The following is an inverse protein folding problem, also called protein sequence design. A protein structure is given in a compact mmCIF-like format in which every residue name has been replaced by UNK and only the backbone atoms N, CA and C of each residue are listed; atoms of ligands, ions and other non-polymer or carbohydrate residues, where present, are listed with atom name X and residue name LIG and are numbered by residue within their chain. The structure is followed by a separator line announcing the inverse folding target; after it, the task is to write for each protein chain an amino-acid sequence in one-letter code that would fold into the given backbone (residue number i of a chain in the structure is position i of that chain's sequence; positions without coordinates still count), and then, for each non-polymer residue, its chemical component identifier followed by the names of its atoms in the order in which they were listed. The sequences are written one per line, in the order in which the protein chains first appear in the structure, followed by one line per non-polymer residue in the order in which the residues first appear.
data_IF_863705031726
#
_entry.id   IF_863705031726
#
_cell.length_a   1.000
_cell.length_b   1.000
_cell.length_c   1.000
_cell.angle_alpha   90.00
_cell.angle_beta   90.00
_cell.angle_gamma   90.00
#
_symmetry.space_group_name_H-M   'P 1'
#
loop_
_entity.id
_entity.type
_entity.pdbx_description
1 polymer ?
#
# COMPACT_ATOMS: atom_id res chain seq x y z
N UNK A 1 19.35 -11.38 -10.71
CA UNK A 1 17.50 -12.07 -10.52
C UNK A 1 17.71 -13.10 -11.28
N UNK A 2 17.84 -12.87 -12.84
CA UNK A 2 17.54 -14.08 -13.78
C UNK A 2 18.85 -15.17 -13.76
N UNK A 3 20.19 -14.81 -12.82
CA UNK A 3 21.24 -15.85 -12.96
C UNK A 3 20.68 -16.75 -11.79
N UNK A 4 19.94 -16.46 -11.09
CA UNK A 4 19.64 -17.35 -9.67
C UNK A 4 19.20 -18.78 -10.07
N UNK A 5 20.04 -19.93 -9.51
CA UNK A 5 19.78 -21.44 -10.15
C UNK A 5 18.38 -21.84 -9.34
N UNK A 6 17.66 -20.61 -8.99
CA UNK A 6 16.43 -21.40 -8.44
C UNK A 6 15.20 -20.61 -9.54
N UNK A 7 15.69 -19.87 -10.29
CA UNK A 7 14.96 -19.10 -10.85
C UNK A 7 14.69 -19.76 -12.21
N UNK A 8 13.78 -20.26 -13.01
CA UNK A 8 13.61 -20.46 -14.07
C UNK A 8 12.40 -19.38 -15.38
N UNK A 9 13.22 -19.07 -16.19
CA UNK A 9 12.67 -18.12 -17.08
C UNK A 9 11.79 -19.24 -17.91
N UNK A 10 10.24 -18.93 -18.59
CA UNK A 10 9.58 -19.31 -18.99
C UNK A 10 8.95 -18.49 -20.06
N UNK A 11 9.51 -18.12 -21.61
CA UNK A 11 8.34 -17.21 -21.87
C UNK A 11 7.13 -18.05 -22.70
N UNK A 12 6.05 -17.40 -22.34
CA UNK A 12 4.83 -18.17 -23.00
C UNK A 12 4.03 -17.15 -22.56
N UNK A 13 2.57 -17.80 -22.71
CA UNK A 13 1.58 -17.21 -22.21
C UNK A 13 1.19 -18.24 -20.86
N UNK A 14 1.06 -17.06 -19.70
CA UNK A 14 1.30 -17.64 -18.52
C UNK A 14 -0.51 -18.67 -18.29
N UNK A 15 -1.40 -18.58 -18.72
CA UNK A 15 -3.01 -19.39 -18.37
C UNK A 15 -2.36 -20.43 -18.86
N UNK A 16 -2.05 -20.48 -20.42
CA UNK A 16 -1.95 -21.75 -21.07
C UNK A 16 -0.89 -22.52 -20.36
N UNK A 17 0.31 -21.90 -19.58
CA UNK A 17 1.32 -22.74 -18.80
C UNK A 17 0.93 -23.32 -17.99
N UNK A 18 -0.18 -22.85 -17.21
CA UNK A 18 -1.05 -23.10 -15.64
C UNK A 18 -1.59 -24.35 -16.68
N UNK A 19 -2.48 -24.22 -17.41
CA UNK A 19 -3.09 -25.29 -17.71
C UNK A 19 -3.09 -26.40 -18.18
N UNK A 20 -2.02 -26.73 -18.94
CA UNK A 20 -0.81 -27.95 -19.33
C UNK A 20 0.08 -28.16 -18.22
N UNK A 21 -0.23 -27.70 -16.97
CA UNK A 21 0.97 -28.16 -15.87
C UNK A 21 0.58 -29.20 -15.08
N UNK A 22 1.34 -29.97 -14.75
CA UNK A 22 1.29 -30.84 -13.45
C UNK A 22 1.52 -30.49 -12.50
N UNK A 23 2.72 -29.71 -12.45
CA UNK A 23 3.20 -29.24 -10.67
C UNK A 23 2.32 -28.24 -10.30
N UNK A 24 2.42 -28.79 -8.81
CA UNK A 24 1.49 -28.00 -7.94
C UNK A 24 2.80 -26.85 -7.35
N UNK A 25 1.88 -25.69 -6.65
CA UNK A 25 2.77 -25.15 -6.17
C UNK A 25 2.26 -24.22 -4.75
N UNK A 26 2.92 -23.54 -3.81
CA UNK A 26 2.62 -22.99 -3.05
C UNK A 26 1.98 -21.53 -3.04
N UNK A 27 2.76 -21.07 -3.70
CA UNK A 27 2.40 -19.61 -4.47
C UNK A 27 2.33 -19.59 -5.46
N UNK A 28 1.02 -19.09 -6.21
CA UNK A 28 0.93 -18.56 -7.29
C UNK A 28 0.72 -16.84 -7.42
N UNK A 29 2.00 -16.00 -8.29
CA UNK A 29 1.65 -14.82 -7.85
C UNK A 29 1.03 -14.75 -9.54
N UNK A 30 0.26 -13.62 -9.76
CA UNK A 30 0.14 -13.03 -11.13
C UNK A 30 -0.15 -11.22 -11.17
N UNK A 31 0.91 -11.17 -12.13
CA UNK A 31 0.98 -9.22 -12.09
C UNK A 31 0.99 -9.14 -13.12
N UNK A 32 -0.68 -9.13 -13.90
CA UNK A 32 -0.64 -8.79 -15.30
C UNK A 32 -0.88 -7.46 -15.58
N UNK A 33 -1.16 -6.93 -16.80
CA UNK A 33 -1.26 -5.87 -17.12
C UNK A 33 -2.83 -4.76 -16.69
N UNK A 34 -3.16 -3.75 -16.58
CA UNK A 34 -4.67 -3.47 -16.22
C UNK A 34 -5.80 -4.49 -16.94
N UNK A 35 -7.44 -4.65 -16.68
CA UNK A 35 -8.02 -5.45 -17.02
C UNK A 35 -8.38 -4.97 -18.47
N UNK A 36 -8.18 -3.86 -18.62
CA UNK A 36 -9.04 -3.22 -20.47
C UNK A 36 -7.71 -3.46 -21.33
N UNK A 37 -6.73 -3.85 -20.52
CA UNK A 37 -5.58 -4.15 -21.76
C UNK A 37 -6.03 -5.48 -22.43
N UNK A 38 -6.16 -5.51 -24.03
CA UNK A 38 -6.69 -6.57 -24.49
C UNK A 38 -5.91 -8.18 -24.42
N UNK A 39 -6.09 -8.99 -23.80
CA UNK A 39 -5.73 -10.29 -23.26
C UNK A 39 -5.88 -10.65 -21.55
N UNK A 40 -5.89 -9.29 -21.32
CA UNK A 40 -5.29 -9.45 -19.79
C UNK A 40 -6.35 -9.87 -18.92
N UNK A 41 -7.36 -9.39 -19.73
CA UNK A 41 -9.01 -9.58 -19.01
C UNK A 41 -9.51 -11.19 -19.04
N UNK A 42 -8.72 -12.08 -19.84
CA UNK A 42 -8.40 -13.53 -19.73
C UNK A 42 -8.04 -13.77 -18.45
N UNK A 43 -7.27 -13.00 -17.51
CA UNK A 43 -6.55 -13.27 -16.53
C UNK A 43 -7.10 -12.61 -15.20
N UNK A 44 -8.62 -12.43 -15.30
CA UNK A 44 -9.21 -11.96 -14.22
C UNK A 44 -10.11 -13.22 -14.57
N UNK A 45 -10.75 -13.84 -15.09
CA UNK A 45 -11.68 -15.21 -15.33
C UNK A 45 -12.30 -16.27 -14.51
N UNK A 46 -13.38 -16.43 -14.33
CA UNK A 46 -13.70 -17.36 -13.36
C UNK A 46 -12.83 -18.63 -13.85
N UNK A 47 -13.02 -18.75 -14.90
CA UNK A 47 -12.06 -20.36 -15.54
C UNK A 47 -10.73 -20.32 -15.22
N UNK A 48 -10.44 -19.15 -15.49
CA UNK A 48 -8.63 -18.41 -15.33
C UNK A 48 -8.41 -19.12 -13.35
N UNK A 49 -9.40 -18.07 -12.57
CA UNK A 49 -9.19 -18.47 -11.03
C UNK A 49 -9.05 -20.27 -10.91
N UNK A 50 -9.75 -20.74 -11.56
CA UNK A 50 -10.01 -22.68 -11.57
C UNK A 50 -8.88 -22.91 -12.03
N UNK A 51 -8.34 -22.68 -13.21
CA UNK A 51 -6.91 -23.16 -13.43
C UNK A 51 -6.30 -22.96 -12.20
N UNK A 52 -5.84 -22.02 -12.08
CA UNK A 52 -4.64 -21.75 -10.59
C UNK A 52 -5.02 -22.22 -9.59
N UNK A 53 -6.38 -22.16 -8.75
CA UNK A 53 -6.80 -23.04 -8.06
C UNK A 53 -6.45 -24.50 -8.02
N UNK A 54 -6.72 -25.23 -9.30
CA UNK A 54 -6.10 -26.16 -9.39
C UNK A 54 -4.52 -26.66 -9.57
N UNK A 55 -3.86 -25.74 -9.82
CA UNK A 55 -2.48 -25.76 -9.52
C UNK A 55 -2.07 -25.26 -7.85
N UNK A 56 -2.75 -24.68 -7.20
CA UNK A 56 -2.20 -24.71 -5.87
C UNK A 56 -2.60 -25.98 -5.35
N UNK A 57 -1.29 -26.25 -4.05
CA UNK A 57 -1.25 -27.89 -2.95
C UNK A 57 -2.54 -27.08 -2.12
N UNK A 58 -2.77 -27.75 -1.33
CA UNK A 58 -3.93 -27.51 0.27
C UNK A 58 -2.84 -26.19 0.87
N UNK A 59 -3.57 -25.40 1.03
CA UNK A 59 -3.00 -24.50 2.48
C UNK A 59 -2.11 -23.22 0.68
N UNK A 60 -2.18 -23.55 -0.27
CA UNK A 60 -1.67 -22.48 -1.14
C UNK A 60 -2.43 -21.31 -1.08
N UNK A 61 -1.83 -20.19 -1.55
CA UNK A 61 -2.06 -19.44 -1.68
C UNK A 61 -2.14 -18.29 -3.73
N UNK A 62 -3.08 -17.54 -3.66
CA UNK A 62 -2.78 -16.99 -5.04
C UNK A 62 -3.11 -15.53 -4.81
N UNK A 63 -1.95 -14.91 -5.12
CA UNK A 63 -1.92 -13.55 -5.17
C UNK A 63 -1.78 -12.89 -6.58
N UNK A 64 -3.24 -11.87 -6.77
CA UNK A 64 -2.89 -11.21 -7.78
C UNK A 64 -2.93 -9.80 -7.67
N UNK A 65 -2.32 -9.36 -8.82
CA UNK A 65 -2.18 -7.83 -8.56
C UNK A 65 -3.33 -7.08 -9.49
N UNK A 66 -4.24 -5.95 -9.08
CA UNK A 66 -5.09 -5.30 -9.83
C UNK A 66 -5.17 -4.37 -9.28
N UNK A 67 -5.10 -3.03 -10.80
CA UNK A 67 -4.99 -1.72 -10.51
C UNK A 67 -6.24 -1.30 -10.95
N UNK A 68 -6.27 -0.06 -9.91
CA UNK A 68 -7.59 0.54 -9.67
C UNK A 68 -7.99 1.40 -11.11
N UNK A 69 -7.06 1.65 -11.76
CA UNK A 69 -7.18 2.96 -12.78
C UNK A 69 -8.37 2.11 -13.97
N UNK A 70 -9.42 2.86 -14.20
CA UNK A 70 -10.18 2.49 -15.29
C UNK A 70 -11.27 1.28 -14.49
N UNK A 71 -11.51 0.98 -13.18
CA UNK A 71 -12.17 0.09 -12.57
C UNK A 71 -12.73 0.62 -11.51
N UNK A 72 -14.26 0.90 -11.67
CA UNK A 72 -15.19 1.45 -11.10
C UNK A 72 -15.66 0.73 -10.25
N UNK A 73 -16.31 0.91 -8.25
CA UNK A 73 -16.08 0.18 -7.69
C UNK A 73 -16.88 -0.69 -7.44
N UNK A 74 -18.10 -0.75 -8.60
CA UNK A 74 -19.43 -2.28 -8.85
C UNK A 74 -17.93 -2.83 -9.94
N UNK A 75 -17.01 -2.74 -10.69
CA UNK A 75 -16.13 -3.22 -11.50
C UNK A 75 -15.34 -4.22 -10.31
N UNK A 76 -15.07 -3.63 -9.24
CA UNK A 76 -13.97 -4.24 -8.09
C UNK A 76 -15.37 -5.06 -6.70
N UNK A 77 -16.38 -4.69 -7.21
CA UNK A 77 -17.11 -5.74 -6.72
C UNK A 77 -17.51 -6.99 -7.29
N UNK A 78 -17.46 -6.86 -8.48
CA UNK A 78 -17.93 -8.35 -9.61
C UNK A 78 -16.71 -9.30 -9.91
N UNK A 79 -15.10 -8.32 -9.96
CA UNK A 79 -13.95 -8.97 -9.86
C UNK A 79 -13.71 -9.85 -8.63
N UNK A 80 -13.44 -8.86 -7.36
CA UNK A 80 -13.57 -9.77 -5.99
C UNK A 80 -14.87 -10.87 -5.99
N UNK A 81 -15.69 -10.74 -6.05
CA UNK A 81 -16.77 -11.57 -6.64
C UNK A 81 -16.19 -13.38 -7.29
N UNK A 82 -15.67 -12.95 -8.48
CA UNK A 82 -15.55 -13.79 -9.42
C UNK A 82 -13.93 -14.23 -8.68
N UNK A 83 -13.33 -13.65 -7.89
CA UNK A 83 -12.07 -14.45 -7.51
C UNK A 83 -12.68 -15.50 -6.33
N UNK A 84 -13.62 -14.33 -5.38
CA UNK A 84 -13.75 -15.53 -4.12
C UNK A 84 -14.61 -17.13 -4.76
N UNK A 85 -15.47 -17.21 -5.62
CA UNK A 85 -15.91 -18.08 -6.30
C UNK A 85 -15.25 -19.20 -6.33
N UNK A 86 -13.57 -18.55 -6.53
CA UNK A 86 -12.77 -20.11 -6.25
C UNK A 86 -12.19 -19.94 -5.16
N UNK A 87 -11.79 -18.77 -4.65
CA UNK A 87 -11.05 -18.27 -3.51
C UNK A 87 -11.72 -17.88 -1.87
N UNK A 88 -12.21 -18.80 -1.59
CA UNK A 88 -13.36 -18.26 -0.33
C UNK A 88 -12.79 -17.92 0.86
N UNK A 89 -11.52 -17.83 0.85
CA UNK A 89 -10.72 -17.16 2.01
C UNK A 89 -9.76 -15.71 0.97
N UNK A 90 -10.44 -15.04 0.68
CA UNK A 90 -9.90 -13.38 0.18
C UNK A 90 -9.65 -12.66 1.27
N UNK A 91 -8.29 -12.30 1.47
CA UNK A 91 -8.05 -10.60 2.05
C UNK A 91 -7.60 -9.81 0.73
N UNK A 92 -7.70 -8.63 0.75
CA UNK A 92 -7.52 -7.25 -0.02
C UNK A 92 -6.55 -6.53 0.43
N UNK A 93 -5.48 -6.19 -0.23
CA UNK A 93 -4.28 -5.77 0.37
C UNK A 93 -3.64 -4.87 -0.72
N UNK A 94 -3.06 -3.58 -0.03
CA UNK A 94 -2.07 -2.71 -1.68
C UNK A 94 -0.51 -2.37 -0.89
N UNK A 95 -0.08 -2.65 -2.48
CA UNK A 95 1.71 -2.46 -2.42
C UNK A 95 1.57 -0.67 -2.89
N UNK A 96 0.89 -0.15 -3.11
CA UNK A 96 1.03 1.22 -3.64
C UNK A 96 -0.55 1.78 -4.14
N UNK A 97 -0.58 3.38 -3.73
CA UNK A 97 -1.93 3.74 -3.80
C UNK A 97 -2.29 3.23 -5.23
N UNK A 98 -3.23 3.03 -5.81
CA UNK A 98 -4.03 2.76 -7.17
C UNK A 98 -3.82 1.14 -7.23
N UNK A 99 -2.91 0.32 -6.53
CA UNK A 99 -2.21 -1.20 -6.58
C UNK A 99 -3.19 -2.04 -5.70
N UNK A 100 -4.20 -3.03 -5.50
CA UNK A 100 -4.48 -3.92 -5.16
C UNK A 100 -3.88 -4.97 -5.23
N UNK A 101 -3.86 -6.02 -4.05
CA UNK A 101 -3.45 -7.42 -4.29
C UNK A 101 -4.31 -8.14 -3.59
N UNK A 102 -4.99 -9.13 -4.32
CA UNK A 102 -5.99 -9.99 -3.98
C UNK A 102 -5.08 -11.29 -3.40
N UNK A 103 -5.18 -11.86 -2.41
CA UNK A 103 -4.72 -12.53 -1.38
C UNK A 103 -5.83 -13.73 -1.07
N UNK A 104 -5.91 -14.82 -2.33
CA UNK A 104 -6.67 -16.07 -2.03
C UNK A 104 -6.11 -17.12 -1.51
N UNK A 105 -7.12 -18.19 -0.88
CA UNK A 105 -7.16 -19.36 -0.56
C UNK A 105 -8.27 -20.11 -0.53
N UNK A 106 -8.23 -21.56 -0.90
CA UNK A 106 -9.19 -22.35 -1.03
C UNK A 106 -9.08 -23.27 0.54
N UNK A 107 -8.02 -22.97 1.41
CA UNK A 107 -8.07 -23.39 2.35
C UNK A 107 -7.92 -22.42 3.69
N UNK A 108 -8.31 -21.97 4.96
CA UNK A 108 -8.42 -21.14 5.79
C UNK A 108 -6.82 -20.66 6.24
N UNK A 109 -6.63 -19.51 6.17
CA UNK A 109 -5.09 -19.04 6.17
C UNK A 109 -5.05 -18.43 7.24
N UNK A 110 -4.40 -18.84 8.03
CA UNK A 110 -4.00 -18.08 10.13
C UNK A 110 -2.60 -17.42 9.48
N UNK A 111 -2.86 -16.08 9.64
CA UNK A 111 -1.15 -15.38 10.09
C UNK A 111 -1.46 -15.58 11.03
N UNK A 112 -0.20 -15.78 11.36
CA UNK A 112 0.36 -15.99 12.74
C UNK A 112 1.88 -14.43 12.82
N UNK A 113 1.74 -13.78 13.30
CA UNK A 113 2.42 -12.89 13.75
C UNK A 113 3.93 -13.49 14.22
N UNK A 114 4.02 -13.79 15.33
CA UNK A 114 4.63 -14.86 15.89
C UNK A 114 6.01 -15.20 15.33
N UNK A 115 5.35 -16.00 13.99
CA UNK A 115 6.44 -16.86 13.23
C UNK A 115 7.05 -15.67 11.93
N UNK A 116 6.18 -14.86 11.54
CA UNK A 116 6.23 -13.83 10.72
C UNK A 116 7.43 -12.83 11.36
N UNK A 117 7.36 -12.70 12.83
CA UNK A 117 8.15 -11.58 13.16
C UNK A 117 9.70 -12.30 13.16
N UNK A 118 9.70 -13.89 13.37
CA UNK A 118 10.54 -14.73 13.25
C UNK A 118 11.36 -15.09 11.92
N UNK A 119 10.49 -15.57 11.23
CA UNK A 119 10.46 -15.72 9.69
C UNK A 119 11.85 -13.99 9.22
N UNK A 120 11.14 -13.10 9.63
CA UNK A 120 11.66 -11.83 9.02
C UNK A 120 12.61 -11.51 9.61
N UNK A 121 13.37 -11.68 11.01
CA UNK A 121 14.69 -11.80 11.52
C UNK A 121 15.70 -12.83 10.75
N UNK A 122 15.03 -14.48 10.88
CA UNK A 122 15.89 -15.71 10.57
C UNK A 122 16.24 -15.95 9.00
N UNK A 123 15.29 -15.24 8.10
CA UNK A 123 15.32 -15.57 7.12
C UNK A 123 16.46 -14.68 6.10
N UNK A 124 17.92 -14.88 5.70
CA UNK A 124 18.47 -14.61 4.97
C UNK A 124 18.04 -13.64 3.55
N UNK A 125 18.27 -12.21 3.74
CA UNK A 125 17.65 -11.33 1.85
C UNK A 125 16.54 -10.42 2.84
N UNK A 126 15.61 -11.32 3.96
CA UNK A 126 13.97 -11.07 3.20
C UNK A 126 14.07 -9.12 3.80
N UNK A 127 14.34 -9.45 5.36
CA UNK A 127 14.72 -8.03 5.83
C UNK A 127 15.42 -6.48 5.14
N UNK A 128 16.07 -7.45 4.04
CA UNK A 128 16.94 -6.06 2.99
C UNK A 128 16.05 -5.94 1.92
N UNK A 129 14.91 -7.05 1.09
CA UNK A 129 14.79 -7.20 0.19
C UNK A 129 13.20 -6.14 0.76
N UNK A 130 12.62 -6.29 1.83
CA UNK A 130 11.52 -6.04 2.33
C UNK A 130 11.84 -4.47 2.27
N UNK A 131 12.97 -3.81 3.12
CA UNK A 131 13.41 -2.54 2.75
C UNK A 131 13.30 -1.38 1.97
N UNK A 132 13.93 -2.50 0.86
CA UNK A 132 13.99 -2.05 -0.55
C UNK A 132 12.29 -1.34 -1.01
N UNK A 133 11.29 -2.05 -0.51
CA UNK A 133 10.27 -1.41 -0.73
C UNK A 133 9.71 -0.54 0.51
N UNK A 134 10.43 -0.40 1.27
CA UNK A 134 9.62 0.82 2.65
C UNK A 134 9.36 -0.38 3.85
N UNK A 135 9.43 -1.84 3.51
CA UNK A 135 8.60 -1.95 4.99
C UNK A 135 9.94 -2.79 5.78
N UNK A 136 10.06 -2.04 6.94
CA UNK A 136 11.49 -2.00 7.64
C UNK A 136 11.00 -2.40 9.22
N UNK A 137 9.77 -2.89 9.40
CA UNK A 137 9.04 -3.45 10.61
C UNK A 137 8.47 -4.78 10.41
N UNK A 138 7.86 -6.08 10.72
CA UNK A 138 7.31 -7.43 10.44
C UNK A 138 5.95 -6.89 10.14
N UNK A 139 5.61 -5.94 11.06
CA UNK A 139 4.15 -5.41 11.33
C UNK A 139 3.98 -4.61 10.33
N UNK A 140 4.64 -4.07 9.49
CA UNK A 140 4.14 -2.84 8.41
C UNK A 140 3.82 -3.53 7.28
N UNK A 141 3.83 -4.82 7.14
CA UNK A 141 3.02 -6.01 5.96
C UNK A 141 1.54 -5.61 6.62
N UNK A 142 0.90 -6.05 7.86
CA UNK A 142 -0.47 -5.67 8.29
C UNK A 142 -1.10 -4.36 7.98
N UNK A 143 -0.28 -3.25 8.25
CA UNK A 143 -0.61 -1.95 7.38
C UNK A 143 -1.19 -1.75 6.01
N UNK A 144 -0.58 -2.48 5.29
CA UNK A 144 -1.05 -2.86 3.78
C UNK A 144 -2.36 -3.47 3.14
N UNK A 145 -2.68 -4.02 4.29
CA UNK A 145 -4.15 -4.90 4.16
C UNK A 145 -5.31 -3.94 4.49
N UNK A 146 -6.09 -4.10 3.08
CA UNK A 146 -7.61 -3.29 3.01
C UNK A 146 -8.30 -3.78 3.58
N UNK A 147 -8.42 -5.10 2.95
CA UNK A 147 -9.67 -5.98 3.20
C UNK A 147 -9.26 -7.25 4.63
N UNK A 148 -10.08 -7.72 5.69
CA UNK A 148 -9.62 -9.24 6.03
C UNK A 148 -10.84 -9.72 5.30
N UNK A 149 -11.18 -11.15 5.39
CA UNK A 149 -11.89 -12.04 4.94
C UNK A 149 -13.46 -11.77 5.26
N UNK A 150 -13.78 -11.19 6.03
CA UNK A 150 -15.26 -10.89 6.20
C UNK A 150 -15.53 -9.54 5.64
N UNK A 151 -14.64 -8.51 5.68
CA UNK A 151 -15.06 -7.55 5.36
C UNK A 151 -14.64 -7.76 3.63
N UNK A 152 -14.30 -8.90 2.93
CA UNK A 152 -14.45 -9.36 1.64
C UNK A 152 -15.25 -9.89 1.09
N UNK A 153 -16.28 -10.70 2.19
CA UNK A 153 -17.62 -11.27 1.73
C UNK A 153 -18.62 -10.18 1.90
N UNK A 154 -18.53 -9.09 2.76
CA UNK A 154 -19.28 -7.77 2.48
C UNK A 154 -18.93 -7.24 1.08
N UNK A 155 -17.78 -7.36 0.57
CA UNK A 155 -17.93 -5.96 -0.42
C UNK A 155 -18.10 -7.32 -1.83
N UNK A 156 -18.24 -8.44 -1.85
CA UNK A 156 -18.48 -9.60 -2.92
C UNK A 156 -20.43 -9.68 -2.72
N UNK A 157 -20.67 -9.36 -1.76
CA UNK A 157 -21.95 -9.99 -1.37
C UNK A 157 -23.20 -9.28 -2.37
N UNK A 158 -24.17 -10.08 -2.49
CA UNK A 158 -25.15 -9.78 -3.52
C UNK A 158 -24.82 -9.84 -4.95
N UNK A 159 -23.42 -10.30 -5.10
CA UNK A 159 -23.49 -10.52 -6.68
C UNK A 159 -23.99 -11.85 -7.49
N UNK A 160 -24.49 -11.60 -8.45
CA UNK A 160 -25.40 -12.82 -8.94
C UNK A 160 -24.83 -13.38 -10.45
N UNK A 161 -23.35 -12.25 -10.78
CA UNK A 161 -22.73 -12.44 -12.17
C UNK A 161 -21.07 -12.92 -12.01
N UNK A 162 -20.54 -13.43 -12.80
CA UNK A 162 -19.01 -13.33 -12.90
C UNK A 162 -18.43 -13.09 -14.37
N UNK A 163 -17.36 -12.52 -14.22
CA UNK A 163 -16.51 -12.69 -15.16
C UNK A 163 -15.89 -13.78 -15.67
N UNK A 164 -16.44 -14.14 -16.78
CA UNK A 164 -16.00 -15.75 -17.09
C UNK A 164 -15.53 -15.76 -18.78
N UNK A 165 -14.82 -16.36 -19.00
CA UNK A 165 -14.73 -16.35 -20.66
C UNK A 165 -15.28 -16.48 -21.92
N UNK A 166 -16.90 -16.82 -21.71
CA UNK A 166 -17.84 -16.49 -22.60
C UNK A 166 -18.42 -14.81 -22.35
N UNK A 167 -18.49 -14.73 -21.17
CA UNK A 167 -19.18 -13.24 -21.46
C UNK A 167 -17.67 -12.31 -20.27
N UNK A 168 -17.14 -11.92 -20.67
CA UNK A 168 -15.77 -11.30 -20.43
C UNK A 168 -15.97 -9.88 -20.07
N UNK A 169 -17.32 -9.61 -19.18
CA UNK A 169 -17.88 -8.67 -18.93
C UNK A 169 -16.84 -7.34 -18.49
N UNK A 170 -15.90 -7.46 -17.35
CA UNK A 170 -14.61 -6.79 -17.18
C UNK A 170 -13.93 -6.10 -18.27
N UNK A 171 -13.72 -7.12 -19.41
CA UNK A 171 -12.92 -6.63 -20.81
C UNK A 171 -13.54 -5.40 -21.47
N UNK A 172 -14.88 -5.24 -21.52
CA UNK A 172 -15.80 -4.14 -21.89
C UNK A 172 -16.19 -3.14 -20.81
N UNK A 173 -15.97 -3.38 -19.71
CA UNK A 173 -16.80 -2.53 -18.60
C UNK A 173 -15.76 -1.43 -18.54
N UNK A 174 -14.14 -1.92 -17.79
CA UNK A 174 -13.45 -1.00 -17.24
C UNK A 174 -12.73 -0.38 -18.76
N UNK A 175 -13.11 -0.62 -20.33
CA UNK A 175 -12.58 0.83 -20.82
C UNK A 175 -13.61 1.94 -21.02
N UNK A 176 -14.68 1.71 -20.46
CA UNK A 176 -15.87 2.78 -20.26
C UNK A 176 -15.05 3.88 -19.49
N UNK A 177 -14.35 3.86 -18.86
CA UNK A 177 -14.22 4.40 -17.28
C UNK A 177 -12.73 5.12 -17.24
N UNK A 178 -11.90 4.82 -18.61
CA UNK A 178 -10.62 4.97 -19.02
C UNK A 178 -10.10 6.32 -18.62
N UNK A 179 -11.27 7.55 -18.76
CA UNK A 179 -10.90 8.96 -18.39
C UNK A 179 -11.64 9.64 -17.11
N UNK A 180 -12.03 8.64 -16.35
CA UNK A 180 -12.26 8.65 -15.15
C UNK A 180 -11.37 8.66 -13.98
N UNK A 181 -11.51 9.29 -12.76
CA UNK A 181 -10.56 9.38 -11.89
C UNK A 181 -11.34 8.01 -10.73
N UNK A 182 -10.98 7.19 -10.91
CA UNK A 182 -11.44 5.61 -9.87
C UNK A 182 -10.52 5.28 -9.06
N UNK A 183 -9.77 5.85 -8.49
CA UNK A 183 -8.64 5.56 -7.39
C UNK A 183 -9.51 6.27 -6.07
N UNK A 184 -9.92 7.11 -6.03
CA UNK A 184 -10.58 7.43 -4.78
C UNK A 184 -11.87 7.21 -4.61
N UNK A 185 -12.44 6.92 -5.78
CA UNK A 185 -14.13 6.36 -5.67
C UNK A 185 -13.74 4.76 -4.82
N UNK A 186 -12.40 4.06 -5.33
CA UNK A 186 -12.35 2.92 -4.67
C UNK A 186 -11.87 2.77 -3.35
N UNK A 187 -10.81 4.09 -3.01
CA UNK A 187 -10.79 3.72 -1.89
C UNK A 187 -11.40 4.36 -0.74
N UNK A 188 -12.83 5.07 -0.95
CA UNK A 188 -13.93 5.19 -0.49
C UNK A 188 -14.61 4.22 -0.35
N UNK A 189 -14.99 3.62 -1.21
CA UNK A 189 -15.74 2.02 -1.07
C UNK A 189 -15.07 1.15 -0.40
N UNK A 190 -13.84 0.96 -0.45
CA UNK A 190 -13.16 0.18 0.52
C UNK A 190 -13.03 0.43 2.03
N UNK A 191 -12.59 1.87 2.26
CA UNK A 191 -12.96 2.51 3.39
C UNK A 191 -14.23 2.12 4.45
N UNK A 192 -15.07 2.48 3.70
CA UNK A 192 -16.87 1.74 4.07
C UNK A 192 -16.98 0.18 5.09
N UNK A 193 -15.78 -0.28 4.68
CA UNK A 193 -15.84 -1.56 5.11
C UNK A 193 -15.12 -1.72 6.50
N UNK A 194 -13.78 -0.86 6.76
CA UNK A 194 -12.88 -1.23 7.69
C UNK A 194 -13.61 -0.48 9.29
N UNK A 195 -13.27 -1.44 10.03
CA UNK A 195 -13.52 -0.73 11.54
C UNK A 195 -12.31 -0.11 11.63
N UNK A 196 -12.00 0.73 13.12
CA UNK A 196 -11.28 1.30 13.49
C UNK A 196 -10.09 0.74 14.07
N UNK A 197 -10.16 -0.27 14.47
CA UNK A 197 -9.34 -1.27 15.01
C UNK A 197 -8.15 -1.57 13.90
N UNK A 198 -7.06 -2.31 14.13
CA UNK A 198 -6.12 -2.80 13.68
C UNK A 198 -6.67 -4.15 13.15
N UNK A 199 -6.12 -4.81 12.02
CA UNK A 199 -6.77 -6.04 11.57
C UNK A 199 -5.94 -7.46 12.85
N UNK A 200 -7.10 -7.78 13.16
CA UNK A 200 -6.66 -9.00 14.21
C UNK A 200 -6.02 -10.17 14.02
N UNK A 201 -4.51 -9.96 14.00
CA UNK A 201 -3.46 -11.24 13.38
C UNK A 201 -3.48 -11.94 14.77
N UNK A 202 -3.58 -13.64 14.14
CA UNK A 202 -3.40 -14.59 15.43
C UNK A 202 -1.64 -14.22 16.17
N UNK A 203 -1.91 -14.36 17.09
CA UNK A 203 -0.32 -13.95 17.81
C UNK A 203 -0.11 -12.22 17.91
N UNK A 204 -0.73 -11.72 17.17
CA UNK A 204 -0.50 -10.38 17.75
C UNK A 204 -1.17 -9.19 18.57
N UNK A 205 -0.62 -9.04 19.86
CA UNK A 205 -1.60 -8.61 21.13
C UNK A 205 -1.29 -6.51 20.77
N UNK A 206 -1.49 -5.98 20.16
CA UNK A 206 -1.46 -4.56 20.37
C UNK A 206 -1.10 -3.84 21.45
N UNK A 207 -1.38 -4.10 22.88
CA UNK A 207 -0.44 -3.79 23.90
C UNK A 207 1.08 -4.51 24.35
N UNK A 208 1.02 -5.35 24.00
CA UNK A 208 2.20 -6.22 23.90
C UNK A 208 3.54 -5.42 22.78
N UNK A 209 2.47 -5.98 21.88
CA UNK A 209 3.96 -6.18 20.48
C UNK A 209 3.59 -4.75 19.71
N UNK A 210 2.66 -3.81 19.77
CA UNK A 210 3.17 -2.38 19.00
C UNK A 210 4.31 -1.59 19.95
N UNK A 211 5.03 -1.58 19.17
CA UNK A 211 5.97 -0.38 20.04
C UNK A 211 6.01 0.60 18.45
N UNK A 212 6.65 1.96 18.85
CA UNK A 212 6.99 3.10 18.33
C UNK A 212 6.69 2.89 17.00
N UNK A 213 7.74 1.99 16.31
CA UNK A 213 7.91 1.91 14.89
C UNK A 213 6.75 1.19 14.61
N UNK A 214 6.35 0.35 14.89
CA UNK A 214 5.09 -0.14 14.56
C UNK A 214 3.45 0.81 14.39
N UNK A 215 3.75 1.69 15.45
CA UNK A 215 2.71 2.43 15.36
C UNK A 215 2.66 3.21 14.34
N UNK A 216 4.19 4.02 13.88
CA UNK A 216 4.04 4.68 13.06
C UNK A 216 4.00 4.12 11.98
N UNK A 217 4.11 2.69 11.08
CA UNK A 217 3.52 2.26 10.14
C UNK A 217 2.30 1.88 10.02
N UNK A 218 1.83 1.93 11.18
CA UNK A 218 -0.06 1.83 11.17
C UNK A 218 -0.11 3.29 10.82
N UNK A 219 0.03 4.06 11.43
CA UNK A 219 0.07 5.64 11.07
C UNK A 219 0.12 5.66 9.47
N UNK A 220 1.29 5.46 8.96
CA UNK A 220 1.76 5.43 7.46
C UNK A 220 0.75 4.95 6.59
N UNK A 221 0.59 3.20 6.90
CA UNK A 221 -0.68 3.10 6.23
C UNK A 221 -2.19 3.53 5.97
N UNK A 222 -2.82 3.64 7.31
CA UNK A 222 -3.72 4.72 7.24
C UNK A 222 -4.00 5.87 6.58
N UNK A 223 -3.02 6.60 6.49
CA UNK A 223 -2.44 7.97 5.68
C UNK A 223 -2.55 7.57 4.08
N UNK A 224 -1.87 6.30 3.94
CA UNK A 224 -1.74 6.12 2.21
C UNK A 224 -3.46 5.44 1.83
N UNK A 225 -4.44 5.38 3.17
CA UNK A 225 -5.93 4.82 2.03
C UNK A 225 -6.37 5.79 2.92
N UNK A 226 -6.29 7.23 3.05
CA UNK A 226 -7.40 8.65 3.44
C UNK A 226 -7.52 8.22 4.66
N UNK A 227 -7.45 7.32 5.97
CA UNK A 227 -7.75 7.11 7.10
C UNK A 227 -7.01 8.13 8.18
N UNK A 228 -7.40 9.85 7.64
CA UNK A 228 -6.75 10.57 8.11
C UNK A 228 -6.47 10.96 9.45
N UNK A 229 -7.78 10.38 10.29
CA UNK A 229 -7.95 10.59 11.59
C UNK A 229 -7.16 9.40 12.27
N UNK A 230 -7.34 8.27 12.16
CA UNK A 230 -6.36 7.26 12.31
C UNK A 230 -4.53 7.56 12.11
N UNK A 231 -4.90 7.97 11.10
CA UNK A 231 -3.58 8.70 10.67
C UNK A 231 -2.58 9.09 12.10
N UNK A 232 -3.21 10.01 12.08
CA UNK A 232 -2.67 11.02 13.15
C UNK A 232 -2.63 10.25 14.22
N UNK A 233 -3.93 9.70 15.10
CA UNK A 233 -3.39 8.56 16.34
C UNK A 233 -2.47 8.08 16.64
N UNK A 234 -2.43 7.17 15.42
CA UNK A 234 -1.21 6.23 15.64
C UNK A 234 0.45 6.78 15.34
N UNK A 235 0.53 8.23 14.50
CA UNK A 235 1.99 8.91 14.63
C UNK A 235 2.34 9.28 16.08
N UNK A 236 0.89 10.07 16.37
CA UNK A 236 0.97 10.81 17.74
C UNK A 236 1.77 10.05 18.85
N UNK A 237 0.96 8.29 18.53
CA UNK A 237 1.11 7.26 19.80
C UNK A 237 2.88 7.24 19.55
N UNK A 238 3.45 6.82 18.03
CA UNK A 238 4.85 6.86 17.93
C UNK A 238 5.76 7.69 18.09
N UNK A 239 5.21 9.04 18.58
CA UNK A 239 6.08 10.41 18.88
C UNK A 239 5.97 10.16 20.47
N UNK A 240 5.16 9.37 20.94
CA UNK A 240 5.23 9.70 22.45
C UNK A 240 5.77 8.22 22.59
N UNK A 241 5.58 7.42 22.00
CA UNK A 241 6.53 5.97 22.71
C UNK A 241 8.10 6.28 22.42
N UNK A 242 8.63 6.93 21.42
CA UNK A 242 9.78 7.41 21.08
C UNK A 242 9.88 9.08 20.70
N UNK A 243 10.11 9.81 21.68
CA UNK A 243 10.10 10.97 21.56
C UNK A 243 11.59 12.17 21.24
N UNK A 244 12.41 10.97 20.80
CA UNK A 244 13.59 11.32 20.56
C UNK A 244 14.01 11.08 19.08
N UNK A 245 13.45 10.34 18.22
CA UNK A 245 12.82 9.91 16.77
C UNK A 245 12.75 11.08 15.93
N UNK A 246 13.28 11.39 14.98
CA UNK A 246 12.56 12.94 14.25
C UNK A 246 11.95 12.70 13.49
N UNK A 247 12.18 11.06 12.83
CA UNK A 247 11.45 10.94 11.59
C UNK A 247 9.98 10.72 11.99
N UNK A 248 9.60 10.63 13.32
CA UNK A 248 8.21 10.19 13.46
C UNK A 248 7.55 11.53 13.85
N UNK A 249 8.32 12.97 13.85
CA UNK A 249 8.08 14.08 13.92
C UNK A 249 7.69 14.51 12.47
N UNK A 250 8.41 13.94 11.77
CA UNK A 250 8.39 14.29 9.99
C UNK A 250 7.57 13.70 9.78
N UNK A 251 7.15 12.49 9.67
CA UNK A 251 5.56 12.08 9.45
C UNK A 251 4.83 12.75 9.80
N UNK A 252 4.40 12.71 11.39
CA UNK A 252 3.08 13.54 12.11
C UNK A 252 2.43 14.54 11.10
N UNK A 253 4.10 15.62 10.40
CA UNK A 253 4.24 16.79 10.34
C UNK A 253 3.32 16.72 8.75
N UNK A 254 3.83 15.67 8.46
CA UNK A 254 3.45 15.81 6.89
C UNK A 254 2.07 15.20 6.91
N UNK A 255 1.98 14.30 7.73
CA UNK A 255 0.28 14.08 7.57
C UNK A 255 -0.68 15.37 8.46
N UNK A 256 -0.36 16.05 9.46
CA UNK A 256 -1.06 17.25 9.67
C UNK A 256 -0.68 17.89 8.23
N UNK A 257 0.01 18.55 7.35
CA UNK A 257 -0.06 19.54 6.25
C UNK A 257 -1.06 18.58 5.25
N UNK A 258 -1.07 17.42 5.46
CA UNK A 258 -1.90 16.89 4.19
C UNK A 258 -3.13 17.18 4.59
N UNK A 259 -4.18 17.26 5.96
CA UNK A 259 -5.44 17.68 6.25
C UNK A 259 -5.74 19.07 6.49
N UNK A 260 -4.32 19.61 6.37
CA UNK A 260 -4.49 21.21 6.31
C UNK A 260 -4.57 21.59 7.79
N UNK A 261 -4.26 21.00 9.15
CA UNK A 261 -3.88 21.08 10.00
C UNK A 261 -2.00 22.29 10.69
N UNK A 262 -1.90 22.68 9.50
CA UNK A 262 -0.81 23.80 9.30
C UNK A 262 -0.08 23.88 10.69
N UNK A 263 -0.71 24.97 11.63
CA UNK A 263 0.11 24.76 13.01
C UNK A 263 0.32 23.29 13.85
N UNK A 264 -0.19 22.67 13.30
CA UNK A 264 0.49 21.38 14.40
C UNK A 264 1.82 20.31 13.20
N UNK A 265 1.31 20.75 11.95
CA UNK A 265 2.55 20.10 11.15
C UNK A 265 3.29 20.98 11.65
N UNK A 266 3.95 22.74 11.41
CA UNK A 266 4.85 23.23 11.92
C UNK A 266 5.52 23.14 13.09
N UNK A 267 4.60 22.86 13.98
CA UNK A 267 5.26 22.16 15.29
C UNK A 267 5.58 21.10 15.27
N UNK A 268 5.46 19.88 14.75
CA UNK A 268 5.95 18.97 14.57
C UNK A 268 7.29 18.54 13.62
N UNK A 269 7.24 19.46 12.24
CA UNK A 269 8.61 19.59 11.76
C UNK A 269 9.92 20.32 12.72
N UNK A 270 9.27 21.58 13.75
CA UNK A 270 10.53 22.33 14.20
C UNK A 270 10.28 20.95 15.43
N UNK A 271 10.12 20.31 15.87
CA UNK A 271 10.29 19.15 17.03
C UNK A 271 11.60 18.50 16.01
N UNK A 272 11.42 18.45 14.55
CA UNK A 272 12.09 17.15 14.57
C UNK A 272 13.48 18.06 13.85
N UNK A 273 13.61 18.93 13.60
CA UNK A 273 14.14 19.54 13.78
C UNK A 273 15.45 19.98 15.10
N UNK A 274 15.06 20.29 16.10
CA UNK A 274 15.28 20.33 17.06
C UNK A 274 16.04 18.97 17.55
N UNK A 275 15.50 17.74 16.96
CA UNK A 275 16.35 16.42 17.48
C UNK A 275 17.36 16.25 16.75
N UNK A 276 17.37 16.42 14.65
CA UNK A 276 18.03 16.55 13.79
C UNK A 276 18.59 17.63 13.55
N UNK A 277 19.28 18.87 13.57
CA UNK A 277 18.84 19.65 13.01
C UNK A 277 19.54 19.73 11.16
N UNK A 278 19.99 18.34 10.67
CA UNK A 278 20.40 18.57 9.36
C UNK A 278 18.93 17.46 8.32
N UNK A 279 17.70 17.62 8.98
CA UNK A 279 16.62 16.65 8.48
C UNK A 279 16.43 17.25 6.99
N UNK A 280 16.87 16.93 5.85
CA UNK A 280 16.20 17.67 4.68
C UNK A 280 14.74 17.98 4.69
N UNK A 281 13.75 16.75 4.82
CA UNK A 281 12.60 16.70 4.61
C UNK A 281 11.68 17.90 5.68
N UNK A 282 11.86 17.85 7.20
CA UNK A 282 11.85 18.77 7.86
C UNK A 282 12.28 20.32 7.65
N UNK A 283 13.27 20.85 6.65
CA UNK A 283 13.57 21.96 6.77
C UNK A 283 12.87 22.18 5.10
N UNK A 284 12.83 21.63 3.99
CA UNK A 284 12.15 21.75 3.25
C UNK A 284 10.54 22.00 3.64
N UNK A 285 9.80 20.91 4.09
CA UNK A 285 8.55 21.36 4.59
C UNK A 285 8.11 22.38 5.36
N UNK A 286 9.36 22.43 6.69
CA UNK A 286 9.01 23.87 7.28
C UNK A 286 9.33 25.47 6.38
N UNK A 287 10.16 25.11 5.82
CA UNK A 287 10.65 26.36 4.37
C UNK A 287 9.55 26.35 3.61
N UNK A 288 8.43 25.14 3.32
CA UNK A 288 7.33 25.49 2.31
C UNK A 288 6.29 26.44 3.21
N UNK A 289 6.09 26.04 4.61
CA UNK A 289 4.88 26.81 5.58
C UNK A 289 5.16 28.07 5.99
N UNK A 290 6.80 28.41 5.53
CA UNK A 290 7.05 29.85 5.78
C UNK A 290 7.38 30.75 4.81
N UNK A 291 6.83 30.03 3.61
CA UNK A 291 6.84 30.48 2.61
C UNK A 291 5.29 31.32 2.17
N UNK A 292 4.63 30.16 2.38
CA UNK A 292 3.19 30.26 2.38
C UNK A 292 2.70 31.27 3.82
N UNK A 293 3.63 31.42 4.74
CA UNK A 293 3.23 32.46 5.78
C UNK A 293 3.97 33.83 5.59
N UNK A 294 4.28 33.78 4.41
CA UNK A 294 5.36 35.52 3.93
C UNK A 294 7.00 35.49 4.81
N UNK A 295 7.07 34.72 5.34
CA UNK A 295 8.18 34.83 6.28
C UNK A 295 9.23 34.92 5.50
N UNK A 296 9.90 34.91 4.21
CA UNK A 296 10.78 34.69 3.24
C UNK A 296 12.19 35.39 3.76
N UNK A 297 12.41 35.69 5.12
CA UNK A 297 13.89 35.69 5.78
C UNK A 297 14.27 33.79 6.13
N UNK A 298 13.15 33.49 6.96
CA UNK A 298 13.04 32.15 7.47
C UNK A 298 13.39 30.84 6.31
N UNK A 299 12.55 31.49 5.47
CA UNK A 299 12.44 30.22 4.06
C UNK A 299 14.01 30.32 3.49
N UNK A 300 14.40 31.67 3.72
CA UNK A 300 15.36 31.53 2.83
C UNK A 300 16.75 30.60 3.77
N UNK A 301 16.78 31.20 5.07
CA UNK A 301 17.29 29.90 6.01
C UNK A 301 17.52 29.12 6.51
N UNK A 302 16.20 28.39 5.67
CA UNK A 302 15.86 26.98 5.79
C UNK A 302 16.03 26.13 4.60
N UNK A 303 16.30 26.66 3.63
CA UNK A 303 16.16 26.13 1.80
C UNK A 303 17.77 26.66 1.38
N UNK A 304 18.59 27.49 2.15
CA UNK A 304 19.90 27.30 2.42
C UNK A 304 20.82 26.94 2.37
N UNK A 305 20.21 26.04 3.68
CA UNK A 305 20.52 24.54 4.43
C UNK A 305 20.31 23.44 3.97
N UNK A 306 18.90 23.33 3.42
CA UNK A 306 18.71 22.09 2.79
C UNK A 306 19.38 21.91 1.53
N UNK A 307 19.63 23.28 0.42
CA UNK A 307 20.58 22.83 -0.54
C UNK A 307 22.04 22.48 -0.29
N UNK A 308 22.32 22.99 0.99
CA UNK A 308 23.92 22.92 1.33
C UNK A 308 23.90 20.97 1.50
N UNK A 309 23.12 20.49 2.24
CA UNK A 309 22.70 19.23 2.53
C UNK A 309 22.31 17.97 1.20
N UNK A 310 21.49 18.84 0.88
CA UNK A 310 21.34 17.91 -0.39
C UNK A 310 20.99 18.81 -1.71
N UNK A 311 22.24 19.18 -2.37
CA UNK A 311 22.59 20.11 -3.45
C UNK A 311 21.68 19.98 -4.81
N UNK A 312 21.06 18.32 -5.06
CA UNK A 312 20.39 17.54 -6.18
C UNK A 312 19.02 17.62 -5.91
N UNK A 313 18.53 17.63 -4.54
CA UNK A 313 17.29 17.15 -4.51
C UNK A 313 16.07 18.44 -5.14
N UNK A 314 15.50 18.18 -5.86
CA UNK A 314 14.67 19.27 -6.96
C UNK A 314 13.78 19.59 -5.92
N UNK A 315 13.10 19.39 -4.80
CA UNK A 315 12.34 19.81 -3.80
C UNK A 315 12.66 21.09 -3.35
N UNK A 316 13.88 20.95 -3.03
CA UNK A 316 14.47 22.45 -2.06
C UNK A 316 15.56 23.13 -3.43
N UNK A 317 15.39 22.72 -4.85
CA UNK A 317 15.28 24.04 -5.71
C UNK A 317 13.72 24.63 -5.65
N UNK A 318 12.71 23.71 -6.27
CA UNK A 318 11.31 24.22 -6.25
C UNK A 318 11.03 25.08 -5.33
N UNK A 319 11.68 25.13 -3.81
CA UNK A 319 11.18 26.01 -2.53
C UNK A 319 12.16 27.40 -3.23
N UNK A 320 12.98 27.10 -3.34
CA UNK A 320 14.13 28.13 -3.51
C UNK A 320 13.32 29.22 -5.05
N UNK A 321 13.24 28.43 -6.00
CA UNK A 321 12.81 29.10 -7.18
C UNK A 321 11.48 29.79 -6.81
N UNK A 322 10.50 29.41 -6.09
CA UNK A 322 9.00 29.97 -5.36
C UNK A 322 9.73 31.34 -4.50
N UNK A 323 10.39 31.05 -3.62
CA UNK A 323 10.73 32.11 -2.96
C UNK A 323 11.32 33.42 -4.06
N UNK A 324 11.83 33.61 -5.09
CA UNK A 324 12.43 34.68 -5.79
C UNK A 324 11.73 34.70 -6.66
N UNK A 325 10.03 33.77 -6.80
CA UNK A 325 9.12 34.51 -7.98
C UNK A 325 8.30 35.61 -6.87
N UNK A 326 8.51 34.91 -5.63
CA UNK A 326 8.15 35.74 -4.45
C UNK A 326 8.82 37.51 -4.40
N UNK A 327 9.77 37.24 -4.41
CA UNK A 327 10.90 38.30 -3.98
C UNK A 327 10.78 39.25 -5.49
N UNK A 328 10.21 39.39 -6.73
CA UNK A 328 10.26 39.90 -7.91
C UNK A 328 9.22 40.75 -7.57
#
# INVERSE_FOLDING_TARGET
MLDDPRVQLIIGDGRNRLLGARKQYDIVISDPSDVWVAGSGSLATLEFYRIVGARLKPGGIFAQCIHTRALLPEDLDLLTATFQAVFPHLQIWTSAPGNLLLLGSRDPVAWDYTRLKQLFARTPGVADDLRLVGIWHPFALFGAQLLGEKESDELAGGIGEFHIDDRPVLEFRTPRSLYVETAPMIVEQLNSFRGPDPPMIAGFDPRRDLDADGAYLLGFSYASVGRSNLAIKYMELSTTMAPNHPMFFVGLGNQYRAVGRVPDARTAYERALALDLNNVEALVSLGEIRLEEGQLDWTRVLSDRALRLAPQDARVHALIDKLQEVER
#
